data_IF_287147102811
#
_entry.id   IF_287147102811
#
_cell.length_a   1.000
_cell.length_b   1.000
_cell.length_c   1.000
_cell.angle_alpha   90.00
_cell.angle_beta   90.00
_cell.angle_gamma   90.00
#
_symmetry.space_group_name_H-M   'P 1'
#
loop_
_entity.id
_entity.type
_entity.pdbx_description
1 polymer ?
#
# COMPACT_ATOMS: atom_id res chain seq x y z
N UNK A 1 29.17 23.05 10.01
CA UNK A 1 27.99 22.10 10.04
C UNK A 1 26.88 22.26 9.17
N UNK A 2 27.74 21.64 7.74
CA UNK A 2 26.98 21.54 6.53
C UNK A 2 25.62 21.47 5.95
N UNK A 3 24.60 22.31 5.58
CA UNK A 3 23.02 21.94 5.22
C UNK A 3 23.57 21.32 4.37
N UNK A 4 23.24 19.72 3.87
CA UNK A 4 22.92 19.37 2.79
C UNK A 4 22.01 19.21 1.57
N UNK A 5 22.45 20.28 1.22
CA UNK A 5 21.12 20.60 -0.24
C UNK A 5 20.71 18.89 -0.56
N UNK A 6 19.33 18.76 -0.21
CA UNK A 6 18.79 17.69 -0.95
C UNK A 6 18.65 17.53 -2.39
N UNK A 7 18.88 16.82 -3.43
CA UNK A 7 18.57 17.81 -4.70
C UNK A 7 17.72 17.59 -4.66
N UNK A 8 16.92 18.20 -5.87
CA UNK A 8 15.25 18.22 -5.96
C UNK A 8 14.69 16.90 -6.35
N UNK A 9 15.52 16.39 -7.13
CA UNK A 9 15.44 14.99 -7.81
C UNK A 9 15.52 13.94 -6.54
N UNK A 10 16.17 13.94 -5.98
CA UNK A 10 16.45 13.27 -4.36
C UNK A 10 15.26 13.20 -3.42
N UNK A 11 14.45 14.47 -3.62
CA UNK A 11 13.46 14.85 -2.51
C UNK A 11 11.90 14.43 -3.05
N UNK A 12 11.43 14.23 -4.33
CA UNK A 12 10.88 13.77 -5.05
C UNK A 12 10.76 12.35 -5.04
N UNK A 13 11.61 11.94 -5.23
CA UNK A 13 11.87 9.82 -4.88
C UNK A 13 11.60 9.65 -3.48
N UNK A 14 12.06 10.42 -2.57
CA UNK A 14 11.97 10.03 -1.03
C UNK A 14 10.53 9.94 -0.73
N UNK A 15 9.80 11.52 -1.56
CA UNK A 15 8.38 11.25 -1.19
C UNK A 15 7.12 10.90 -2.03
N UNK A 16 7.99 10.01 -3.36
CA UNK A 16 7.23 8.76 -4.17
C UNK A 16 7.41 7.34 -3.31
N UNK A 17 8.62 6.80 -2.52
CA UNK A 17 9.03 6.02 -1.43
C UNK A 17 8.19 6.03 -0.66
N UNK A 18 8.00 7.27 0.35
CA UNK A 18 6.94 7.29 1.66
C UNK A 18 6.06 6.96 1.20
N UNK A 19 4.89 7.29 -0.25
CA UNK A 19 3.56 6.95 -0.26
C UNK A 19 3.44 5.70 -0.83
N UNK A 20 4.40 4.74 -1.71
CA UNK A 20 4.42 3.71 -1.57
C UNK A 20 4.39 2.93 -0.33
N UNK A 21 5.39 3.06 0.73
CA UNK A 21 5.15 2.67 2.26
C UNK A 21 4.25 2.40 2.71
N UNK A 22 3.62 3.90 2.66
CA UNK A 22 1.91 3.53 3.22
C UNK A 22 1.04 2.78 2.90
N UNK A 23 1.18 2.27 1.49
CA UNK A 23 0.06 1.56 1.19
C UNK A 23 0.23 -0.43 1.03
N UNK A 24 1.63 -0.60 1.89
CA UNK A 24 2.13 -1.88 2.26
C UNK A 24 1.83 -2.77 1.43
N UNK A 25 2.81 -2.39 0.30
CA UNK A 25 2.67 -3.93 -1.17
C UNK A 25 2.13 -4.91 -1.04
N UNK A 26 3.00 -5.57 0.49
CA UNK A 26 3.33 -6.74 0.53
C UNK A 26 2.04 -6.91 1.02
N UNK A 27 1.04 -6.67 1.78
CA UNK A 27 -0.13 -6.81 1.95
C UNK A 27 -1.18 -7.17 1.36
N UNK A 28 -0.83 -5.69 0.14
CA UNK A 28 -1.72 -6.09 -1.12
C UNK A 28 -1.51 -6.95 -1.98
N UNK A 29 -0.50 -7.51 -2.13
CA UNK A 29 0.00 -8.83 -2.84
C UNK A 29 -0.61 -9.95 -2.22
N UNK A 30 -0.85 -9.95 -1.02
CA UNK A 30 -1.25 -11.65 -0.22
C UNK A 30 -2.57 -11.50 -0.45
N UNK A 31 -3.31 -10.02 -0.51
CA UNK A 31 -4.79 -10.20 -0.76
C UNK A 31 -4.96 -10.19 -2.33
N UNK A 32 -4.06 -10.06 -3.37
CA UNK A 32 -4.74 -9.93 -4.58
C UNK A 32 -4.53 -11.52 -4.98
N UNK A 33 -3.65 -12.25 -4.39
CA UNK A 33 -2.96 -13.60 -4.98
C UNK A 33 -4.60 -14.29 -3.97
N UNK A 34 -5.14 -14.20 -3.13
CA UNK A 34 -6.15 -14.82 -2.81
C UNK A 34 -7.74 -14.37 -3.80
N UNK A 35 -7.52 -13.01 -4.10
CA UNK A 35 -8.44 -12.54 -4.87
C UNK A 35 -8.90 -13.25 -6.04
N UNK A 36 -7.73 -13.52 -6.81
CA UNK A 36 -7.81 -13.94 -7.88
C UNK A 36 -8.33 -15.32 -8.09
N UNK A 37 -7.70 -16.19 -7.70
CA UNK A 37 -7.89 -17.55 -7.63
C UNK A 37 -9.70 -17.76 -7.30
N UNK A 38 -9.76 -16.96 -5.97
CA UNK A 38 -11.13 -17.15 -5.81
C UNK A 38 -12.17 -16.96 -6.44
N UNK A 39 -12.28 -15.85 -7.59
CA UNK A 39 -13.07 -15.18 -8.67
C UNK A 39 -13.02 -16.30 -9.70
N UNK A 40 -12.57 -16.81 -10.28
CA UNK A 40 -11.98 -18.07 -11.08
C UNK A 40 -13.09 -19.28 -10.35
N UNK A 41 -13.03 -19.67 -8.88
CA UNK A 41 -13.91 -20.70 -8.06
C UNK A 41 -15.06 -20.41 -8.13
N UNK A 42 -15.01 -18.86 -8.09
CA UNK A 42 -17.17 -18.96 -8.05
C UNK A 42 -17.68 -18.45 -9.10
N UNK A 43 -16.48 -17.91 -10.15
CA UNK A 43 -17.30 -18.17 -11.94
C UNK A 43 -17.26 -19.54 -11.77
N UNK A 44 -16.61 -20.68 -11.58
CA UNK A 44 -16.77 -22.29 -12.04
C UNK A 44 -15.89 -21.49 -13.52
N UNK A 45 -15.37 -20.85 -13.97
CA UNK A 45 -15.07 -20.36 -15.06
C UNK A 45 -13.50 -19.54 -15.17
N UNK A 46 -12.81 -18.56 -16.19
CA UNK A 46 -12.67 -17.57 -16.22
C UNK A 46 -13.42 -16.39 -16.06
N UNK A 47 -13.94 -15.75 -15.03
CA UNK A 47 -14.61 -14.50 -15.02
C UNK A 47 -13.87 -13.84 -16.32
N UNK A 48 -14.77 -12.40 -16.88
CA UNK A 48 -13.92 -11.54 -17.38
C UNK A 48 -13.25 -10.79 -17.44
N UNK A 49 -12.22 -10.83 -18.43
CA UNK A 49 -10.85 -9.75 -18.13
C UNK A 49 -11.03 -8.08 -17.40
N UNK A 50 -12.07 -7.52 -18.10
CA UNK A 50 -12.50 -6.34 -17.41
C UNK A 50 -13.08 -6.78 -15.92
N UNK A 51 -13.60 -7.57 -15.49
CA UNK A 51 -14.03 -7.59 -14.08
C UNK A 51 -12.92 -7.87 -13.26
N UNK A 52 -11.55 -8.72 -13.27
CA UNK A 52 -10.52 -9.25 -12.74
C UNK A 52 -9.74 -7.83 -12.62
N UNK A 53 -9.64 -6.93 -13.73
CA UNK A 53 -8.92 -5.75 -13.65
C UNK A 53 -9.39 -4.36 -12.60
N UNK A 54 -10.76 -4.59 -12.98
CA UNK A 54 -11.97 -3.52 -12.22
C UNK A 54 -11.19 -4.35 -10.48
N UNK A 55 -11.40 -5.68 -10.64
CA UNK A 55 -11.16 -5.66 -8.96
C UNK A 55 -10.29 -5.80 -8.15
N UNK A 56 -8.79 -6.14 -8.78
CA UNK A 56 -7.60 -5.86 -8.89
C UNK A 56 -7.43 -4.36 -8.41
N UNK A 57 -7.71 -3.84 -9.33
CA UNK A 57 -7.64 -1.99 -9.22
C UNK A 57 -7.94 -1.77 -8.07
N UNK A 58 -9.38 -1.85 -7.77
CA UNK A 58 -10.24 -1.57 -6.91
C UNK A 58 -9.85 -2.47 -5.30
N UNK A 59 -9.47 -3.59 -5.31
CA UNK A 59 -8.58 -4.23 -4.22
C UNK A 59 -7.64 -3.08 -3.85
N UNK A 60 -6.51 -3.30 -4.61
CA UNK A 60 -5.28 -2.40 -4.62
C UNK A 60 -5.31 -0.86 -3.87
N UNK A 61 -6.30 -0.43 -4.38
CA UNK A 61 -6.82 0.98 -3.88
C UNK A 61 -7.50 1.21 -2.54
N UNK A 62 -8.18 0.16 -2.47
CA UNK A 62 -9.33 0.20 -1.49
C UNK A 62 -8.23 -0.61 -0.04
N UNK A 63 -7.31 -1.02 0.18
CA UNK A 63 -6.05 -1.71 0.61
C UNK A 63 -5.43 -0.69 1.15
N UNK A 64 -4.50 -0.20 -0.04
CA UNK A 64 -3.73 0.93 0.23
C UNK A 64 -4.03 1.71 0.76
N UNK A 65 -5.57 2.92 0.86
CA UNK A 65 -5.86 3.09 1.39
C UNK A 65 -6.31 3.05 2.56
N UNK A 66 -7.07 2.03 3.40
CA UNK A 66 -6.85 1.75 4.20
C UNK A 66 -5.60 1.60 4.90
N UNK A 67 -5.10 0.85 4.43
CA UNK A 67 -3.33 0.85 5.48
C UNK A 67 -2.62 2.20 5.83
N UNK A 68 -2.88 2.78 4.84
CA UNK A 68 -2.54 5.05 4.59
C UNK A 68 -3.35 5.26 6.08
N UNK A 69 -5.11 5.01 6.08
CA UNK A 69 -5.82 5.66 7.27
C UNK A 69 -5.12 5.15 8.40
N UNK A 70 -4.55 3.98 9.04
CA UNK A 70 -3.92 2.88 9.70
C UNK A 70 -3.24 3.58 10.78
N UNK A 71 -2.23 4.21 9.53
CA UNK A 71 -0.98 4.63 10.21
C UNK A 71 -0.88 6.03 10.63
N UNK A 72 -2.13 6.82 10.16
CA UNK A 72 -2.38 8.03 10.63
C UNK A 72 -3.15 8.06 11.50
N UNK A 73 -4.43 7.29 12.13
CA UNK A 73 -4.94 7.11 12.98
C UNK A 73 -3.95 6.36 13.87
N UNK A 74 -3.10 5.26 14.15
CA UNK A 74 -2.27 5.61 14.80
C UNK A 74 -0.90 6.17 15.38
N UNK A 75 -0.90 7.17 14.79
CA UNK A 75 -0.04 8.19 14.51
C UNK A 75 0.50 8.20 16.02
N UNK A 76 -0.10 8.64 17.07
CA UNK A 76 0.64 8.82 18.35
C UNK A 76 0.78 8.22 19.17
N UNK A 77 0.13 6.55 18.86
CA UNK A 77 0.42 5.27 19.22
C UNK A 77 2.08 4.71 19.17
N UNK A 78 2.33 4.96 17.76
CA UNK A 78 3.29 4.29 16.80
C UNK A 78 4.34 5.21 17.64
N UNK A 79 4.39 6.34 17.67
CA UNK A 79 5.44 7.32 18.44
C UNK A 79 6.04 7.02 19.94
N UNK A 80 5.48 6.00 20.68
CA UNK A 80 5.64 5.50 21.73
C UNK A 80 6.11 4.32 22.00
N UNK A 81 5.83 3.32 20.69
CA UNK A 81 6.08 2.08 20.27
C UNK A 81 7.51 1.87 20.19
N UNK A 82 8.25 0.93 20.35
CA UNK A 82 9.31 0.73 19.94
C UNK A 82 9.85 0.26 18.74
N UNK A 83 8.78 -0.58 18.29
CA UNK A 83 8.76 -1.38 16.94
C UNK A 83 8.38 -0.30 15.89
N UNK A 84 7.33 0.31 16.32
CA UNK A 84 6.43 1.19 15.37
C UNK A 84 6.94 2.67 15.39
N UNK A 85 7.65 3.01 16.06
CA UNK A 85 8.10 4.97 15.97
C UNK A 85 8.91 5.53 14.70
N UNK A 86 9.26 4.53 13.90
CA UNK A 86 9.76 4.82 12.46
C UNK A 86 9.07 4.82 11.69
N UNK A 87 7.56 4.31 11.34
CA UNK A 87 6.72 3.68 10.23
C UNK A 87 6.61 5.53 9.99
N UNK A 88 6.35 5.93 8.59
CA UNK A 88 6.17 7.47 8.10
C UNK A 88 5.30 7.98 8.29
#
# INVERSE_FOLDING_TARGET
MAATAVHPRTAILSTIGAYVALTKPRIIELLLVTTVPVMVVAEQGMPSVWLMVATVLGGTLTAGGANAINMWVDRDIDAVMERTRNRP
#
